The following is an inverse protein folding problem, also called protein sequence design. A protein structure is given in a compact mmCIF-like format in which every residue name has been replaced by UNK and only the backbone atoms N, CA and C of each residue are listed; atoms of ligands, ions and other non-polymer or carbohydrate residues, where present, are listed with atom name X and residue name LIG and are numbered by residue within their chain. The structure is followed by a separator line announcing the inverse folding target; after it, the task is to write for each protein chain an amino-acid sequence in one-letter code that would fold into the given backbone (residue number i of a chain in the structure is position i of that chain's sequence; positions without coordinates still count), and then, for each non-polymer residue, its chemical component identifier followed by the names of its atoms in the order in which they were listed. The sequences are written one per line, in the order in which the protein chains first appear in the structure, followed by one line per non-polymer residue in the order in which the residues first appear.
data_IF_699364314673
#
_entry.id   IF_699364314673
#
_cell.length_a   1.000
_cell.length_b   1.000
_cell.length_c   1.000
_cell.angle_alpha   90.00
_cell.angle_beta   90.00
_cell.angle_gamma   90.00
#
_symmetry.space_group_name_H-M   'P 1'
#
loop_
_entity.id
_entity.type
_entity.pdbx_description
1 polymer ?
#
# COMPACT_ATOMS: atom_id res chain seq x y z
N UNK A 1 8.52 5.34 -11.76
CA UNK A 1 7.31 5.42 -12.02
C UNK A 1 6.60 6.33 -11.37
N UNK A 2 5.66 7.11 -12.31
CA UNK A 2 4.73 8.09 -11.23
C UNK A 2 3.18 7.16 -11.00
N UNK A 3 2.97 7.30 -9.91
CA UNK A 3 1.20 6.83 -9.38
C UNK A 3 0.09 8.09 -9.56
N UNK A 4 -0.86 7.69 -10.25
CA UNK A 4 -2.17 8.42 -9.67
C UNK A 4 -3.18 7.80 -9.59
N UNK A 5 -3.94 7.68 -8.23
CA UNK A 5 -5.41 7.27 -7.95
C UNK A 5 -6.39 8.38 -7.51
N UNK A 6 -7.67 7.62 -7.59
CA UNK A 6 -8.61 8.79 -6.71
C UNK A 6 -9.39 8.31 -6.24
N UNK A 7 -9.26 8.89 -4.50
CA UNK A 7 -10.33 8.12 -3.40
C UNK A 7 -12.13 8.25 -4.18
N UNK A 8 -12.77 7.97 -2.94
CA UNK A 8 -14.53 8.26 -2.76
C UNK A 8 -14.37 8.74 -2.68
N UNK A 9 -13.71 10.25 -2.12
CA UNK A 9 -14.52 11.79 -1.93
C UNK A 9 -13.50 12.69 -3.18
N UNK A 10 -12.97 11.97 -4.21
CA UNK A 10 -12.64 12.76 -5.15
C UNK A 10 -11.07 13.34 -5.17
N UNK A 11 -10.43 12.74 -4.51
CA UNK A 11 -9.70 13.75 -4.03
C UNK A 11 -8.10 12.86 -5.11
N UNK A 12 -7.18 13.57 -5.94
CA UNK A 12 -6.41 12.73 -5.96
C UNK A 12 -5.27 12.59 -5.32
N UNK A 13 -4.54 11.83 -5.63
CA UNK A 13 -3.45 10.96 -4.87
C UNK A 13 -2.25 10.56 -6.03
N UNK A 14 -1.37 11.72 -5.43
CA UNK A 14 -0.23 11.20 -6.76
C UNK A 14 0.99 10.89 -5.80
N UNK A 15 1.50 9.93 -6.42
CA UNK A 15 2.81 9.07 -6.09
C UNK A 15 3.97 9.43 -6.76
N UNK A 16 5.19 9.76 -6.30
CA UNK A 16 5.91 10.34 -6.74
C UNK A 16 7.57 9.47 -5.59
N UNK A 17 9.04 10.22 -6.32
CA UNK A 17 10.26 9.86 -5.14
C UNK A 17 10.57 10.75 -4.00
N UNK A 18 9.64 11.63 -3.46
CA UNK A 18 9.73 12.54 -2.66
C UNK A 18 8.14 12.83 -1.96
N UNK A 19 7.66 11.70 -1.69
CA UNK A 19 6.55 11.13 -1.28
C UNK A 19 5.21 11.13 -2.07
N UNK A 20 4.22 10.68 -1.34
CA UNK A 20 2.63 11.12 -1.62
C UNK A 20 1.89 12.02 -1.59
N UNK A 21 1.43 12.90 -2.76
CA UNK A 21 0.37 14.31 -2.86
C UNK A 21 -1.16 13.65 -2.75
N UNK A 22 -1.44 14.59 -1.49
CA UNK A 22 -2.93 14.32 -1.74
C UNK A 22 -3.45 15.79 -2.24
N UNK A 23 -4.32 15.77 -3.15
CA UNK A 23 -4.80 16.86 -4.27
C UNK A 23 -5.87 17.05 -4.12
N UNK A 24 -6.63 18.41 -3.17
CA UNK A 24 -8.20 18.38 -2.94
C UNK A 24 -8.95 19.36 -4.12
N UNK A 25 -8.11 19.31 -5.30
CA UNK A 25 -8.51 20.26 -6.25
C UNK A 25 -8.03 21.72 -6.25
N UNK A 26 -7.52 22.04 -4.77
CA UNK A 26 -7.23 23.44 -4.76
C UNK A 26 -6.13 23.27 -4.24
N UNK A 27 -5.74 22.60 -3.14
CA UNK A 27 -4.15 22.67 -2.33
C UNK A 27 -3.85 20.95 -2.68
N UNK A 28 -2.43 21.26 -2.25
CA UNK A 28 -1.45 20.05 -1.64
C UNK A 28 -1.02 19.89 -0.86
N UNK A 29 -1.30 18.48 -0.28
CA UNK A 29 -0.93 18.23 0.86
C UNK A 29 -0.04 17.25 0.55
N UNK A 30 1.11 17.32 1.14
CA UNK A 30 2.29 15.85 0.74
C UNK A 30 2.50 15.00 2.19
N UNK A 31 2.22 14.14 1.91
CA UNK A 31 2.63 12.84 2.96
C UNK A 31 4.19 12.56 2.86
N UNK A 32 5.22 12.34 4.03
CA UNK A 32 6.61 11.79 3.66
C UNK A 32 6.86 10.84 4.98
N UNK A 33 7.92 10.15 4.54
CA UNK A 33 8.27 9.19 5.60
C UNK A 33 9.23 9.69 6.50
N UNK A 34 8.75 9.31 8.02
CA UNK A 34 9.34 10.04 8.90
C UNK A 34 9.87 9.13 10.12
N UNK A 35 11.43 9.03 10.01
CA UNK A 35 11.99 7.75 10.77
C UNK A 35 11.58 7.93 12.05
N UNK A 36 11.13 8.96 12.82
CA UNK A 36 10.56 8.50 14.40
C UNK A 36 9.30 8.16 14.11
N UNK A 37 8.46 8.46 13.70
CA UNK A 37 7.30 8.13 13.48
C UNK A 37 6.83 7.47 12.45
N UNK A 38 6.26 5.81 13.24
CA UNK A 38 5.82 4.60 12.47
C UNK A 38 4.19 4.84 11.94
N UNK A 39 3.77 6.25 12.37
CA UNK A 39 2.65 6.59 11.66
C UNK A 39 2.36 7.35 10.28
N UNK A 40 3.85 7.54 9.67
CA UNK A 40 3.86 7.88 8.19
C UNK A 40 4.08 7.51 7.03
N UNK A 41 4.19 7.45 6.27
CA UNK A 41 4.32 7.12 4.74
C UNK A 41 5.59 5.85 4.74
N UNK A 42 5.68 4.82 4.88
CA UNK A 42 6.82 3.41 4.76
C UNK A 42 7.57 3.90 4.27
N UNK A 43 7.92 4.54 3.28
CA UNK A 43 9.48 5.52 2.57
C UNK A 43 8.59 6.45 1.49
N UNK A 44 9.27 7.41 1.00
CA UNK A 44 8.97 8.70 0.18
C UNK A 44 9.01 8.10 -1.37
N UNK A 45 10.13 6.95 -1.55
CA UNK A 45 9.96 6.18 -3.16
C UNK A 45 8.81 5.75 -3.47
N UNK A 46 7.29 6.37 -3.89
CA UNK A 46 6.21 5.66 -3.58
C UNK A 46 6.05 5.32 -5.40
N UNK A 47 5.49 4.00 -5.89
CA UNK A 47 5.74 3.19 -6.67
C UNK A 47 4.08 2.68 -6.66
N UNK A 48 3.06 2.58 -6.41
CA UNK A 48 2.04 2.35 -6.16
C UNK A 48 0.66 2.93 -5.30
N UNK A 49 0.00 2.72 -5.69
CA UNK A 49 -1.09 3.18 -5.07
C UNK A 49 -2.35 3.17 -5.37
N UNK A 50 -4.02 2.66 -4.44
CA UNK A 50 -4.95 2.07 -4.68
C UNK A 50 -5.90 2.19 -3.70
N UNK A 51 -6.81 2.97 -4.03
CA UNK A 51 -8.39 3.06 -3.14
C UNK A 51 -9.01 1.77 -2.91
N UNK A 52 -9.23 1.61 -2.02
CA UNK A 52 -10.00 0.35 -1.52
C UNK A 52 -11.44 0.63 -1.14
N UNK A 53 -12.16 0.69 -1.78
CA UNK A 53 -13.20 1.05 -0.98
C UNK A 53 -14.58 0.41 -0.30
N UNK A 54 -14.02 -0.98 0.16
CA UNK A 54 -14.61 -1.48 0.91
C UNK A 54 -14.14 -1.32 2.11
N UNK A 55 -12.91 -1.30 2.67
CA UNK A 55 -12.21 -0.74 3.64
C UNK A 55 -11.95 0.50 4.30
N UNK A 56 -12.46 1.41 3.11
CA UNK A 56 -12.16 3.16 2.91
C UNK A 56 -11.00 3.34 3.03
N UNK A 57 -9.96 2.91 2.67
CA UNK A 57 -8.55 3.31 3.07
C UNK A 57 -7.77 3.51 1.40
N UNK A 58 -6.20 4.02 1.53
CA UNK A 58 -5.51 4.01 0.78
C UNK A 58 -4.52 3.14 0.84
N UNK A 59 -4.02 2.67 0.29
CA UNK A 59 -3.14 1.42 -0.04
C UNK A 59 -2.21 2.07 -0.69
N UNK A 60 -0.79 2.08 -0.21
CA UNK A 60 0.35 2.54 -1.02
C UNK A 60 1.41 2.03 -1.01
N UNK A 61 1.97 1.65 -2.00
CA UNK A 61 3.09 0.60 -2.04
C UNK A 61 4.46 1.44 -2.55
N UNK A 62 5.34 1.97 -1.21
CA UNK A 62 6.58 2.48 -1.68
C UNK A 62 7.46 1.40 -1.79
N UNK A 63 9.12 1.82 -2.19
CA UNK A 63 10.43 0.88 -2.36
C UNK A 63 10.79 0.07 -1.48
N UNK A 64 10.58 1.05 -0.18
CA UNK A 64 10.51 0.39 1.45
C UNK A 64 9.18 -0.05 2.18
N UNK A 65 8.07 -1.00 1.26
CA UNK A 65 7.24 -1.68 2.04
C UNK A 65 5.91 -1.28 1.63
N UNK A 66 5.18 -1.14 2.39
CA UNK A 66 3.49 -1.34 2.40
C UNK A 66 2.70 -0.55 3.32
N UNK A 67 2.11 0.37 3.20
CA UNK A 67 1.71 1.54 4.15
C UNK A 67 0.03 1.26 3.40
N UNK A 68 -0.97 1.88 4.47
CA UNK A 68 -2.39 1.95 4.81
C UNK A 68 -2.74 3.28 5.16
N UNK A 69 -3.15 4.02 4.68
CA UNK A 69 -3.94 5.10 5.20
C UNK A 69 -5.49 4.93 5.36
N UNK A 70 -5.58 5.14 6.36
CA UNK A 70 -6.90 4.69 7.34
C UNK A 70 -7.69 6.42 6.84
N UNK A 71 -8.57 6.40 5.77
CA UNK A 71 -9.57 7.73 5.78
C UNK A 71 -10.42 7.98 7.00
N UNK A 72 -10.89 7.37 8.07
CA UNK A 72 -11.72 6.92 9.30
C UNK A 72 -11.09 8.13 10.26
N UNK A 73 -9.52 7.97 10.43
CA UNK A 73 -8.70 8.09 11.54
C UNK A 73 -7.35 8.98 11.27
N UNK A 74 -7.56 9.10 10.01
CA UNK A 74 -6.45 9.78 9.50
C UNK A 74 -5.02 9.45 9.21
N UNK A 75 -4.91 7.82 9.56
CA UNK A 75 -3.38 7.73 9.99
C UNK A 75 -3.31 6.69 9.45
N UNK A 76 -1.68 6.43 9.33
CA UNK A 76 -1.05 5.44 8.32
C UNK A 76 -0.86 4.56 9.30
N UNK A 77 -0.48 3.33 8.69
CA UNK A 77 0.14 2.05 9.28
C UNK A 77 0.20 1.22 7.91
N UNK A 78 2.17 0.70 8.83
CA UNK A 78 2.99 0.53 7.76
C UNK A 78 2.49 -1.44 7.81
N UNK A 79 3.18 -2.51 6.95
CA UNK A 79 2.48 -3.31 7.13
C UNK A 79 3.95 -4.00 6.72
N UNK A 80 4.38 -4.52 8.31
CA UNK A 80 5.09 -5.31 8.69
C UNK A 80 6.23 -5.87 9.64
N UNK A 81 5.91 -5.22 10.74
CA UNK A 81 6.16 -5.77 11.96
C UNK A 81 5.75 -6.39 13.02
N UNK A 82 4.97 -7.58 12.74
CA UNK A 82 4.31 -8.45 13.68
C UNK A 82 4.69 -9.64 13.57
N UNK A 83 5.40 -10.42 14.18
CA UNK A 83 6.44 -11.15 13.89
C UNK A 83 5.90 -12.71 12.59
N UNK A 84 6.38 -13.47 11.48
CA UNK A 84 5.89 -14.64 11.12
C UNK A 84 6.77 -14.54 9.24
N UNK A 85 7.77 -15.33 9.40
CA UNK A 85 8.97 -15.54 8.18
C UNK A 85 8.41 -15.49 6.63
N UNK A 86 7.25 -15.18 6.77
CA UNK A 86 6.32 -15.47 5.13
C UNK A 86 5.46 -14.64 4.78
N UNK A 87 5.16 -13.17 6.03
CA UNK A 87 4.47 -11.97 5.36
C UNK A 87 5.25 -11.06 5.53
N UNK A 88 6.48 -10.63 5.84
CA UNK A 88 6.98 -9.47 5.76
C UNK A 88 7.14 -8.79 4.78
N UNK A 89 6.32 -7.72 4.97
CA UNK A 89 6.37 -6.34 3.50
C UNK A 89 7.28 -5.42 4.07
N UNK A 90 7.39 -5.12 5.40
CA UNK A 90 8.48 -4.57 5.63
C UNK A 90 9.36 -4.62 4.86
N UNK A 91 10.05 -3.75 4.39
CA UNK A 91 11.54 -3.50 3.75
C UNK A 91 11.77 -4.33 2.14
N UNK A 92 10.33 -4.38 1.77
CA UNK A 92 10.31 -4.92 0.38
C UNK A 92 9.43 -3.79 -0.32
N UNK A 93 10.12 -3.64 -2.01
CA UNK A 93 9.62 -2.70 -2.63
C UNK A 93 8.51 -3.17 -3.53
N UNK A 94 7.47 -2.42 -2.91
CA UNK A 94 6.20 -3.24 -3.65
C UNK A 94 5.85 -2.65 -5.40
N UNK A 95 5.68 -3.62 -5.86
CA UNK A 95 5.67 -2.64 -7.60
C UNK A 95 4.38 -2.57 -7.78
N UNK A 96 3.44 -3.24 -7.20
CA UNK A 96 1.80 -3.04 -7.91
C UNK A 96 0.77 -3.72 -6.49
N UNK A 97 0.05 -2.73 -6.36
CA UNK A 97 -1.45 -3.22 -5.83
C UNK A 97 -2.82 -3.03 -6.17
N UNK A 98 -3.11 -4.29 -6.14
CA UNK A 98 -4.86 -4.23 -6.55
C UNK A 98 -5.28 -4.92 -5.57
N UNK A 99 -6.74 -4.49 -5.54
CA UNK A 99 -7.76 -5.03 -5.33
C UNK A 99 -9.07 -4.87 -6.17
N UNK A 100 -9.49 -6.36 -5.61
CA UNK A 100 -10.40 -7.69 -6.67
C UNK A 100 -11.24 -7.44 -6.16
N UNK A 101 -12.58 -7.97 -6.91
CA UNK A 101 -13.93 -7.84 -6.43
C UNK A 101 -14.43 -8.73 -5.06
N UNK A 102 -13.72 -9.36 -4.95
CA UNK A 102 -13.82 -10.38 -3.47
C UNK A 102 -13.60 -9.70 -2.50
N UNK A 103 -12.63 -8.20 -2.56
CA UNK A 103 -12.59 -7.68 -1.56
C UNK A 103 -10.82 -7.79 -0.89
N UNK A 104 -10.27 -8.81 -1.63
CA UNK A 104 -8.74 -8.96 -1.87
C UNK A 104 -7.80 -7.99 -2.08
N UNK A 105 -6.93 -7.89 -1.45
CA UNK A 105 -5.63 -6.90 -1.80
C UNK A 105 -4.29 -7.81 -2.49
N UNK A 106 -4.16 -7.45 -3.53
CA UNK A 106 -2.96 -7.94 -4.08
C UNK A 106 -1.89 -7.41 -4.22
N UNK A 107 -0.62 -7.83 -4.10
CA UNK A 107 0.39 -7.31 -3.55
C UNK A 107 1.60 -7.73 -4.72
N UNK A 108 2.06 -7.46 -5.50
CA UNK A 108 3.46 -7.75 -6.21
C UNK A 108 4.61 -7.44 -5.62
N UNK A 109 5.59 -8.47 -4.91
CA UNK A 109 7.09 -7.24 -4.06
C UNK A 109 7.60 -8.46 -5.34
N UNK A 110 9.42 -7.94 -5.08
CA UNK A 110 10.78 -8.49 -5.81
C UNK A 110 10.77 -10.01 -5.55
N UNK A 111 10.07 -10.01 -4.54
CA UNK A 111 10.16 -11.78 -3.90
C UNK A 111 9.03 -12.73 -4.09
N UNK A 112 7.64 -12.15 -4.64
CA UNK A 112 6.67 -12.70 -4.56
C UNK A 112 5.49 -12.26 -4.94
N UNK A 113 4.03 -12.72 -5.07
CA UNK A 113 2.99 -12.00 -4.64
C UNK A 113 2.15 -12.57 -3.51
N UNK A 114 1.44 -11.54 -2.85
CA UNK A 114 1.03 -11.55 -1.82
C UNK A 114 -0.33 -11.42 -1.73
N UNK A 115 -1.28 -11.82 -0.92
CA UNK A 115 -3.11 -11.57 -0.83
C UNK A 115 -3.15 -11.34 0.84
N UNK A 116 -4.18 -10.60 0.88
CA UNK A 116 -4.77 -10.06 2.03
C UNK A 116 -6.40 -10.49 1.86
N UNK A 117 -6.65 -11.58 2.54
CA UNK A 117 -8.19 -11.85 2.90
C UNK A 117 -9.26 -10.77 3.41
N UNK A 118 -10.23 -10.49 2.79
CA UNK A 118 -11.41 -9.98 3.63
C UNK A 118 -10.95 -10.13 5.04
N UNK A 119 -11.36 -8.94 5.93
CA UNK A 119 -11.22 -9.34 7.66
C UNK A 119 -9.62 -9.30 8.16
N UNK A 120 -8.78 -10.20 6.83
CA UNK A 120 -7.78 -10.07 7.45
C UNK A 120 -6.52 -9.10 7.85
N UNK A 121 -5.33 -9.00 8.80
CA UNK A 121 -4.63 -8.12 8.77
C UNK A 121 -3.22 -8.43 8.33
N UNK A 122 -2.85 -9.69 7.53
CA UNK A 122 -2.31 -10.63 7.81
C UNK A 122 -1.83 -10.75 6.08
N UNK A 123 -0.92 -10.78 5.25
CA UNK A 123 -0.89 -11.20 4.46
C UNK A 123 -0.02 -12.28 3.97
N UNK A 124 -0.53 -13.28 2.98
CA UNK A 124 -0.42 -14.62 2.79
C UNK A 124 0.07 -14.68 1.42
N UNK A 125 2.00 -15.45 1.17
CA UNK A 125 2.06 -15.75 0.37
C UNK A 125 1.42 -16.30 -0.97
N UNK A 126 1.46 -15.90 -1.96
CA UNK A 126 0.16 -16.69 -2.68
C UNK A 126 1.73 -17.89 -3.72
N UNK A 127 1.27 -19.24 -3.07
CA UNK A 127 1.54 -20.26 -3.86
C UNK A 127 1.12 -20.73 -5.38
N UNK A 128 1.94 -20.34 -6.28
CA UNK A 128 1.59 -21.14 -7.52
C UNK A 128 2.02 -22.43 -7.52
N UNK A 129 1.46 -23.56 -7.83
CA UNK A 129 1.54 -25.01 -8.43
C UNK A 129 2.62 -25.00 -9.22
N UNK A 130 3.93 -25.41 -8.84
CA UNK A 130 4.64 -25.52 -9.91
C UNK A 130 4.30 -26.17 -11.33
N UNK A 131 4.43 -25.14 -12.32
CA UNK A 131 4.05 -26.06 -13.77
C UNK A 131 4.37 -27.23 -14.02
N UNK A 132 4.14 -28.29 -14.29
CA UNK A 132 4.71 -29.52 -14.85
C UNK A 132 5.37 -29.11 -15.99
N UNK A 133 5.99 -29.47 -16.67
CA UNK A 133 6.68 -29.20 -17.60
C UNK A 133 6.68 -30.20 -18.40
#
# INVERSE_FOLDING_TARGET
MFVITQDGRGVIWLGTREGLNEFDGYRFKVHRHEAADTASLPSDDVRSAVFDPFRNCLWVGTMDGLGRYDFATGRWRRHGTQEGPASDLSFQAIWYILVDSLQRVWVATASGHHYLEPGSNQFSAVNLPETVA
#
